data_IF_322598340387
#
_entry.id   IF_322598340387
#
_cell.length_a   1.000
_cell.length_b   1.000
_cell.length_c   1.000
_cell.angle_alpha   90.00
_cell.angle_beta   90.00
_cell.angle_gamma   90.00
#
_symmetry.space_group_name_H-M   'P 1'
#
loop_
_entity.id
_entity.type
_entity.pdbx_description
1 polymer ?
#
# COMPACT_ATOMS: atom_id res chain seq x y z
N UNK A 1 3.50 -7.98 -15.43
CA UNK A 1 2.01 -7.30 -14.90
C UNK A 1 2.77 -5.48 -15.20
N UNK A 2 1.99 -4.39 -16.29
CA UNK A 2 2.52 -3.36 -16.09
C UNK A 2 2.47 -2.90 -14.61
N UNK A 3 3.04 -2.10 -14.20
CA UNK A 3 3.04 -1.76 -12.92
C UNK A 3 2.24 -0.18 -12.87
N UNK A 4 0.84 -0.20 -12.52
CA UNK A 4 0.30 0.97 -12.42
C UNK A 4 0.66 2.25 -11.71
N UNK A 5 0.83 3.31 -11.83
CA UNK A 5 1.07 4.46 -11.42
C UNK A 5 0.15 4.71 -10.46
N UNK A 6 0.52 5.29 -9.01
CA UNK A 6 -0.31 5.64 -7.91
C UNK A 6 -1.40 6.97 -8.18
N UNK A 7 -2.48 6.37 -7.99
CA UNK A 7 -3.92 7.24 -8.27
C UNK A 7 -4.00 8.71 -7.67
N UNK A 8 -2.67 8.50 -6.67
CA UNK A 8 -2.88 9.93 -5.66
C UNK A 8 -1.72 10.78 -6.20
N UNK A 9 -0.64 10.56 -6.18
CA UNK A 9 0.75 10.95 -6.72
C UNK A 9 1.53 10.62 -8.18
N UNK A 10 0.92 9.67 -8.59
CA UNK A 10 1.36 9.38 -10.26
C UNK A 10 3.08 8.76 -9.85
N UNK A 11 2.99 8.49 -8.86
CA UNK A 11 4.53 7.31 -8.61
C UNK A 11 3.97 6.02 -8.97
N UNK A 12 5.75 5.69 -10.04
CA UNK A 12 5.05 4.17 -10.13
C UNK A 12 5.24 3.30 -8.93
N UNK A 13 3.83 2.16 -8.64
CA UNK A 13 3.64 1.38 -7.52
C UNK A 13 4.87 0.42 -7.73
N UNK A 14 4.90 -0.27 -6.59
CA UNK A 14 6.11 -1.49 -6.33
C UNK A 14 5.24 -2.52 -5.66
N UNK A 15 5.89 -3.78 -5.71
CA UNK A 15 5.45 -4.48 -4.61
C UNK A 15 5.46 -4.64 -3.41
N UNK A 16 4.22 -4.49 -2.28
CA UNK A 16 5.06 -4.45 -1.15
C UNK A 16 5.94 -4.87 -0.47
N UNK A 17 6.41 -6.15 -0.94
CA UNK A 17 7.44 -6.64 -0.66
C UNK A 17 8.69 -6.16 -0.95
N UNK A 18 8.82 -5.13 -2.05
CA UNK A 18 9.86 -4.60 -2.33
C UNK A 18 10.64 -3.08 -1.68
N UNK A 19 9.49 -2.98 -0.81
CA UNK A 19 9.50 -1.76 -0.10
C UNK A 19 10.86 -2.08 0.71
N UNK A 20 11.33 -0.85 1.09
CA UNK A 20 12.44 -0.93 2.13
C UNK A 20 12.03 -1.36 3.45
N UNK A 21 12.52 -2.31 4.38
CA UNK A 21 12.48 -2.81 5.40
C UNK A 21 12.13 -1.25 6.89
N UNK A 22 12.64 -0.62 6.23
CA UNK A 22 12.60 0.79 7.73
C UNK A 22 11.14 1.36 7.43
N UNK A 23 11.32 1.50 5.96
CA UNK A 23 9.28 1.78 5.69
C UNK A 23 8.43 0.65 5.82
N UNK A 24 8.13 -0.48 5.55
CA UNK A 24 7.31 -1.80 5.33
C UNK A 24 7.11 -1.82 6.64
N UNK A 25 8.21 -2.35 7.62
CA UNK A 25 7.99 -2.65 8.93
C UNK A 25 6.88 -1.67 10.15
N UNK A 26 6.98 -0.67 10.00
CA UNK A 26 6.20 0.10 10.24
C UNK A 26 4.76 0.13 10.14
N UNK A 27 4.55 -0.12 8.45
CA UNK A 27 3.36 -0.12 8.06
C UNK A 27 2.83 -1.69 7.89
N UNK A 28 3.47 -2.60 8.63
CA UNK A 28 2.86 -4.15 8.84
C UNK A 28 2.76 -4.24 10.16
N UNK A 29 3.21 -3.38 11.40
CA UNK A 29 3.20 -3.28 12.35
C UNK A 29 1.62 -2.57 12.70
N UNK A 30 1.64 -1.17 11.37
CA UNK A 30 0.23 -0.40 12.29
C UNK A 30 -1.37 -1.50 11.93
N UNK A 31 -1.64 -1.20 13.16
CA UNK A 31 -3.00 -2.10 13.78
C UNK A 31 -4.59 -1.74 12.42
N UNK A 32 -3.99 -0.33 12.48
CA UNK A 32 -5.19 0.32 11.28
C UNK A 32 -5.34 -0.21 10.06
N UNK A 33 -4.18 -0.09 9.35
CA UNK A 33 -3.55 -1.26 8.31
C UNK A 33 -3.63 -2.77 8.28
N UNK A 34 -3.57 -3.46 9.38
CA UNK A 34 -3.30 -5.17 9.55
C UNK A 34 -4.97 -5.63 9.61
N UNK A 35 -5.41 -4.79 8.26
CA UNK A 35 -6.74 -5.99 7.78
C UNK A 35 -6.56 -6.96 7.06
N UNK A 36 -5.61 -7.67 6.72
CA UNK A 36 -5.24 -8.90 6.41
C UNK A 36 -3.61 -9.29 6.84
N UNK A 37 -3.44 -10.05 6.91
CA UNK A 37 -2.33 -11.18 7.27
C UNK A 37 -0.36 -10.77 6.48
N UNK A 38 0.26 -10.16 7.12
CA UNK A 38 1.68 -10.12 6.53
C UNK A 38 2.16 -10.39 5.12
N UNK A 39 1.67 -11.96 5.40
CA UNK A 39 1.49 -12.86 3.71
C UNK A 39 1.27 -12.45 3.13
N UNK A 40 0.01 -11.78 3.24
CA UNK A 40 -0.88 -11.65 2.32
C UNK A 40 -0.85 -10.53 1.34
N UNK A 41 -0.19 -9.49 2.19
CA UNK A 41 0.14 -8.45 1.89
C UNK A 41 1.30 -8.10 1.06
N UNK A 42 2.13 -8.98 1.46
CA UNK A 42 3.16 -8.92 0.81
C UNK A 42 3.14 -9.87 -0.60
N UNK A 43 2.51 -10.42 -0.67
CA UNK A 43 2.21 -11.42 -2.54
C UNK A 43 1.78 -10.95 -2.96
N UNK A 44 -0.10 -10.01 -2.64
CA UNK A 44 -0.76 -9.78 -3.14
C UNK A 44 -0.66 -8.18 -3.40
N UNK A 45 -0.42 -7.68 -2.91
CA UNK A 45 -0.19 -6.04 -2.81
C UNK A 45 0.33 -5.20 -3.13
N UNK A 46 0.58 -4.22 -3.74
CA UNK A 46 1.27 -3.35 -4.39
C UNK A 46 1.38 -1.97 -3.29
N UNK A 47 2.20 -1.33 -3.08
CA UNK A 47 2.49 -0.09 -2.36
C UNK A 47 2.94 1.14 -3.38
N UNK A 48 2.51 2.53 -2.95
CA UNK A 48 3.35 3.40 -3.37
C UNK A 48 4.25 3.67 -2.49
N UNK A 49 5.50 3.83 -3.02
CA UNK A 49 6.83 4.45 -1.95
C UNK A 49 6.77 5.98 -1.56
N UNK A 50 6.00 6.49 -2.37
CA UNK A 50 6.10 8.09 -1.62
C UNK A 50 4.93 8.46 -0.95
N UNK A 51 3.60 8.03 -1.19
CA UNK A 51 2.59 8.02 -0.05
C UNK A 51 1.98 6.95 0.59
N UNK A 52 2.45 6.08 0.12
CA UNK A 52 2.51 4.55 1.33
C UNK A 52 1.14 4.58 0.88
N UNK A 53 0.53 4.51 -0.24
CA UNK A 53 -0.65 4.18 -0.53
C UNK A 53 -0.66 2.47 -0.76
N UNK A 54 -1.49 1.84 0.00
CA UNK A 54 -1.32 0.28 -0.22
C UNK A 54 -2.82 -0.22 -0.98
N UNK A 55 -2.11 -0.83 -2.08
CA UNK A 55 -3.34 -1.67 -3.36
C UNK A 55 -3.26 -2.75 -3.51
N UNK A 56 -4.37 -3.49 -3.05
CA UNK A 56 -4.60 -5.03 -3.59
C UNK A 56 -4.39 -5.07 -4.72
N UNK A 57 -3.39 -6.21 -5.23
CA UNK A 57 -2.99 -6.65 -6.58
C UNK A 57 -4.25 -6.89 -7.64
N UNK A 58 -5.82 -6.67 -7.50
CA UNK A 58 -6.91 -6.51 -7.67
C UNK A 58 -7.33 -5.04 -8.03
N UNK A 59 -6.37 -4.03 -8.13
CA UNK A 59 -6.44 -2.66 -8.31
C UNK A 59 -7.71 -1.99 -7.83
N UNK A 60 -8.25 -2.81 -6.06
CA UNK A 60 -9.02 -2.66 -5.18
C UNK A 60 -7.83 -1.50 -4.09
N UNK A 61 -8.31 -0.16 -3.61
CA UNK A 61 -7.38 0.91 -3.08
C UNK A 61 -8.02 -0.05 -1.55
N UNK A 62 -6.67 -0.33 -0.73
CA UNK A 62 -7.35 -1.60 0.20
C UNK A 62 -7.18 -0.80 1.99
N UNK A 63 -6.09 0.31 1.65
CA UNK A 63 -5.88 1.68 2.97
C UNK A 63 -5.65 3.29 2.37
N UNK A 64 -6.58 3.48 1.94
CA UNK A 64 -6.34 5.29 1.76
C UNK A 64 -5.93 5.53 3.07
N UNK A 65 -4.61 6.65 3.09
CA UNK A 65 -4.06 7.34 3.94
C UNK A 65 -5.07 8.34 4.83
N UNK A 66 -4.95 8.24 5.49
CA UNK A 66 -6.18 9.19 6.74
C UNK A 66 -6.33 10.34 6.14
N UNK A 67 -5.41 11.00 5.52
CA UNK A 67 -4.82 12.24 4.68
C UNK A 67 -5.92 12.46 3.68
N UNK A 68 -6.33 11.28 3.12
CA UNK A 68 -7.65 11.21 1.79
C UNK A 68 -8.59 10.93 2.21
N UNK A 69 -8.99 10.38 2.86
CA UNK A 69 -10.35 9.80 3.62
C UNK A 69 -11.37 11.42 3.54
N UNK A 70 -12.76 11.23 2.78
CA UNK A 70 -13.51 12.30 3.28
C UNK A 70 -13.97 12.59 4.43
N UNK A 71 -13.87 13.68 4.97
CA UNK A 71 -14.03 13.94 6.57
C UNK A 71 -15.80 13.39 6.01
N UNK A 72 -16.59 12.57 7.05
CA UNK A 72 -17.92 12.48 7.18
C UNK A 72 -18.42 13.09 8.04
#
# INVERSE_FOLDING_TARGET
MELEDCPICDTELIAFADLPAERRVPLEEDPSRQRQSVAHRREKHSICPSCTLEIHGCSQPYAIPDEHVPAQ
#
